data_IF_130648949872
#
_entry.id   IF_130648949872
#
_cell.length_a   1.000
_cell.length_b   1.000
_cell.length_c   1.000
_cell.angle_alpha   90.00
_cell.angle_beta   90.00
_cell.angle_gamma   90.00
#
_symmetry.space_group_name_H-M   'P 1'
#
loop_
_entity.id
_entity.type
_entity.pdbx_description
1 polymer ?
#
# COMPACT_ATOMS: atom_id res chain seq x y z
N UNK A 1 9.33 17.34 5.22
CA UNK A 1 9.06 16.37 4.03
C UNK A 1 8.42 15.20 4.36
N UNK A 2 7.66 14.49 3.62
CA UNK A 2 7.38 13.24 4.11
C UNK A 2 7.98 11.89 3.55
N UNK A 3 8.01 10.94 4.42
CA UNK A 3 8.78 9.70 4.32
C UNK A 3 8.59 9.26 3.03
N UNK A 4 7.31 8.94 2.43
CA UNK A 4 7.37 8.77 0.88
C UNK A 4 7.86 9.41 0.12
N UNK A 5 7.99 11.12 0.07
CA UNK A 5 9.00 11.62 -0.50
C UNK A 5 10.27 11.86 -0.49
N UNK A 6 10.62 11.24 0.92
CA UNK A 6 12.11 11.19 1.31
C UNK A 6 12.69 9.86 1.21
N UNK A 7 12.13 8.84 0.73
CA UNK A 7 11.93 7.06 -0.11
C UNK A 7 12.20 7.56 -1.40
N UNK A 8 11.23 7.96 -1.97
CA UNK A 8 11.24 8.41 -3.02
C UNK A 8 12.37 9.44 -4.00
N UNK A 9 13.19 10.57 -3.23
CA UNK A 9 14.08 11.26 -3.42
C UNK A 9 15.46 10.40 -2.62
N UNK A 10 15.72 9.73 -1.73
CA UNK A 10 16.77 9.16 -1.22
C UNK A 10 16.80 7.77 -2.77
N UNK A 11 15.10 6.99 -3.31
CA UNK A 11 15.60 6.41 -4.14
C UNK A 11 16.30 7.42 -5.84
N UNK A 12 15.11 8.00 -5.98
CA UNK A 12 15.55 8.97 -7.06
C UNK A 12 17.27 9.84 -7.32
N UNK A 13 17.40 9.76 -5.74
CA UNK A 13 18.75 10.63 -5.79
C UNK A 13 20.06 9.37 -6.38
N UNK A 14 19.71 8.52 -5.38
CA UNK A 14 20.71 7.30 -5.35
C UNK A 14 21.09 6.42 -6.24
N UNK A 15 19.64 5.84 -6.95
CA UNK A 15 19.55 5.34 -8.09
C UNK A 15 20.20 5.77 -9.96
N UNK A 16 19.89 6.89 -9.77
CA UNK A 16 21.09 7.75 -10.83
C UNK A 16 22.64 7.81 -10.46
N UNK A 17 23.09 6.91 -9.20
CA UNK A 17 24.73 7.09 -9.21
C UNK A 17 25.27 5.34 -9.36
N UNK A 18 25.97 5.29 -10.25
CA UNK A 18 26.50 4.26 -11.02
C UNK A 18 26.61 2.98 -9.64
N UNK A 19 27.10 3.91 -8.18
CA UNK A 19 27.33 3.17 -7.24
C UNK A 19 25.94 2.21 -6.56
N UNK A 20 25.11 2.51 -7.50
CA UNK A 20 24.25 1.74 -6.54
C UNK A 20 24.18 0.06 -6.52
N UNK A 21 24.11 0.14 -4.98
CA UNK A 21 24.70 -1.39 -4.66
C UNK A 21 24.88 -1.54 -3.01
N UNK A 22 25.24 -2.85 -2.79
CA UNK A 22 25.40 -3.34 -0.96
C UNK A 22 25.51 -1.85 -0.28
N UNK A 23 26.19 -0.93 -0.46
CA UNK A 23 26.33 0.61 0.80
C UNK A 23 24.67 1.32 0.35
N UNK A 24 23.95 1.46 -0.21
CA UNK A 24 22.25 1.79 -0.37
C UNK A 24 21.15 1.00 0.13
N UNK A 25 22.00 -0.57 0.62
CA UNK A 25 21.34 -1.04 1.23
C UNK A 25 21.32 -1.02 2.57
N UNK A 26 22.59 -0.56 2.91
CA UNK A 26 23.08 -1.15 4.18
C UNK A 26 22.36 0.69 4.67
N UNK A 27 22.15 1.71 4.24
CA UNK A 27 22.04 3.53 4.58
C UNK A 27 20.30 2.92 4.88
N UNK A 28 19.66 2.30 3.98
CA UNK A 28 18.27 1.63 3.65
C UNK A 28 17.66 0.99 5.26
N UNK A 29 18.33 0.02 5.26
CA UNK A 29 18.35 -1.18 6.72
C UNK A 29 18.69 0.13 7.80
N UNK A 30 19.53 0.80 8.21
CA UNK A 30 19.92 1.57 9.09
C UNK A 30 18.25 2.73 9.09
N UNK A 31 18.49 3.03 8.49
CA UNK A 31 16.91 3.74 8.20
C UNK A 31 15.57 2.65 8.68
N UNK A 32 15.88 1.63 8.34
CA UNK A 32 14.72 0.83 9.54
C UNK A 32 14.56 0.55 10.20
N UNK A 33 16.22 0.64 11.09
CA UNK A 33 16.19 -0.07 12.25
C UNK A 33 15.55 1.05 13.28
N UNK A 34 16.33 2.66 13.05
CA UNK A 34 15.48 3.60 13.42
C UNK A 34 14.44 3.69 13.62
N UNK A 35 14.10 3.74 12.38
CA UNK A 35 11.89 3.54 12.45
C UNK A 35 11.24 2.58 13.01
N UNK A 36 12.11 1.50 13.23
CA UNK A 36 11.42 0.62 14.28
C UNK A 36 11.09 0.36 16.14
N UNK A 37 12.41 1.60 15.96
CA UNK A 37 12.60 1.75 17.65
C UNK A 37 11.42 2.74 17.90
N UNK A 38 10.45 3.46 17.32
CA UNK A 38 9.78 3.85 17.68
C UNK A 38 7.86 3.71 17.55
N UNK A 39 8.04 2.50 16.89
CA UNK A 39 6.81 1.66 16.40
C UNK A 39 5.92 1.41 17.80
N UNK A 40 6.75 0.52 18.75
CA UNK A 40 5.63 0.19 20.23
C UNK A 40 5.23 0.90 20.72
N UNK A 41 5.93 2.51 20.49
CA UNK A 41 5.20 3.34 21.78
C UNK A 41 3.67 3.54 20.99
N UNK A 42 3.35 3.56 19.50
CA UNK A 42 2.16 4.07 19.02
C UNK A 42 1.20 2.53 18.49
N UNK A 43 1.34 1.64 19.12
CA UNK A 43 0.18 0.48 19.16
C UNK A 43 -0.51 0.24 19.36
N UNK A 44 -1.86 0.50 18.08
CA UNK A 44 -3.41 0.49 18.76
C UNK A 44 -3.58 -0.84 19.85
N UNK A 45 -4.57 -0.63 20.41
CA UNK A 45 -4.84 -2.03 21.61
C UNK A 45 -5.05 -2.80 20.88
N UNK A 46 -5.94 -3.00 19.40
CA UNK A 46 -6.27 -4.04 18.72
C UNK A 46 -5.12 -4.80 18.08
N UNK A 47 -4.24 -4.33 18.22
CA UNK A 47 -2.65 -5.01 18.05
C UNK A 47 -1.76 -5.54 19.15
N UNK A 48 -2.43 -5.19 20.50
CA UNK A 48 -1.47 -6.06 21.64
C UNK A 48 -2.71 -7.48 21.97
N UNK A 49 -2.06 -8.62 22.10
CA UNK A 49 -2.27 -9.41 22.66
C UNK A 49 -2.03 -10.04 24.26
N UNK A 50 -2.74 -10.33 25.22
CA UNK A 50 -2.39 -10.90 26.30
C UNK A 50 -2.06 -12.54 26.31
N UNK A 51 -1.29 -12.85 26.60
CA UNK A 51 -1.55 -14.45 26.48
C UNK A 51 -0.91 -14.37 28.60
N UNK A 52 -1.74 -15.46 28.92
CA UNK A 52 -1.25 -16.02 30.25
C UNK A 52 -0.32 -17.62 30.26
N UNK A 53 0.93 -17.17 30.54
CA UNK A 53 1.22 -18.79 30.66
C UNK A 53 1.24 -19.68 31.21
N UNK A 54 1.49 -20.87 31.24
CA UNK A 54 0.85 -21.78 32.52
C UNK A 54 1.90 -21.59 34.14
N UNK A 55 2.79 -20.76 33.82
CA UNK A 55 3.50 -20.55 34.99
C UNK A 55 2.86 -19.16 35.86
N UNK A 56 1.38 -18.74 35.18
CA UNK A 56 0.70 -17.68 35.79
C UNK A 56 1.35 -16.05 35.23
N UNK A 57 2.76 -16.48 34.32
CA UNK A 57 3.00 -15.24 33.66
C UNK A 57 2.47 -14.44 32.44
N UNK A 58 2.27 -13.12 32.55
CA UNK A 58 1.60 -12.38 31.35
C UNK A 58 2.58 -12.22 30.39
N UNK A 59 2.76 -12.71 29.00
CA UNK A 59 3.50 -11.94 27.70
C UNK A 59 2.39 -11.28 26.98
N UNK A 60 2.87 -9.94 26.66
CA UNK A 60 2.41 -8.87 26.02
C UNK A 60 2.94 -9.18 24.78
N UNK A 61 1.91 -9.60 23.53
CA UNK A 61 2.50 -9.59 21.92
C UNK A 61 1.74 -8.53 21.32
N UNK A 62 2.87 -7.84 20.31
CA UNK A 62 2.54 -6.88 19.75
C UNK A 62 2.47 -7.25 18.36
N UNK A 63 1.60 -6.38 17.30
CA UNK A 63 1.36 -6.74 16.07
C UNK A 63 0.28 -7.89 15.72
N UNK A 64 0.05 -7.88 14.11
CA UNK A 64 1.05 -7.88 13.45
C UNK A 64 1.90 -6.65 12.93
N UNK A 65 2.62 -6.03 12.75
CA UNK A 65 3.39 -4.89 12.47
C UNK A 65 3.68 -5.04 10.95
N UNK A 66 3.33 -4.60 9.85
CA UNK A 66 3.97 -4.88 8.22
C UNK A 66 4.08 -3.39 7.67
N UNK A 67 5.03 -3.30 7.61
CA UNK A 67 5.92 -2.23 6.41
C UNK A 67 6.59 -2.57 5.52
N UNK A 68 6.19 -2.85 4.52
CA UNK A 68 6.91 -2.95 2.82
C UNK A 68 6.53 -1.93 1.79
N UNK A 69 7.69 -2.00 0.98
CA UNK A 69 7.66 -1.38 -0.18
C UNK A 69 7.74 -2.36 -1.99
N UNK A 70 7.38 -2.13 -2.81
CA UNK A 70 7.59 -2.59 -4.30
C UNK A 70 8.11 -1.79 -5.26
N UNK A 71 9.36 -1.87 -5.65
CA UNK A 71 9.84 -0.99 -6.55
C UNK A 71 9.83 -2.12 -7.59
N UNK A 72 9.06 -1.52 -9.24
CA UNK A 72 8.88 -2.07 -10.46
C UNK A 72 9.39 -0.79 -11.13
N UNK A 73 10.93 -1.51 -12.32
CA UNK A 73 11.47 -0.57 -13.57
C UNK A 73 10.37 -0.30 -14.27
N UNK A 74 9.43 0.92 -14.72
CA UNK A 74 9.13 1.01 -15.93
C UNK A 74 10.00 1.27 -17.25
N UNK A 75 9.51 0.87 -18.84
CA UNK A 75 9.98 0.83 -19.20
C UNK A 75 10.72 2.63 -20.24
N UNK A 76 10.06 3.38 -19.81
CA UNK A 76 11.23 4.40 -19.55
C UNK A 76 12.07 4.63 -18.26
N UNK A 77 12.41 3.78 -17.96
CA UNK A 77 13.54 3.43 -16.97
C UNK A 77 13.12 4.13 -15.39
N UNK A 78 11.86 4.83 -15.37
CA UNK A 78 12.16 5.46 -13.96
C UNK A 78 11.30 4.34 -13.01
N UNK A 79 11.62 4.32 -11.96
CA UNK A 79 10.89 3.21 -10.27
C UNK A 79 9.69 3.58 -9.46
N UNK A 80 9.08 2.87 -10.38
CA UNK A 80 7.63 3.39 -9.22
C UNK A 80 7.58 2.23 -7.96
N UNK A 81 7.40 3.36 -6.93
CA UNK A 81 7.38 2.41 -5.72
C UNK A 81 6.33 2.66 -5.33
N UNK A 82 6.03 1.62 -4.57
CA UNK A 82 4.79 1.12 -4.09
C UNK A 82 4.99 0.75 -2.49
N UNK A 83 3.85 1.41 -1.18
CA UNK A 83 3.87 0.91 0.19
C UNK A 83 2.86 -0.26 0.53
N UNK A 84 2.90 -1.07 1.26
CA UNK A 84 1.88 -1.56 1.61
C UNK A 84 2.52 -1.89 2.98
N UNK A 85 1.15 -2.68 4.02
CA UNK A 85 1.24 -2.93 4.90
C UNK A 85 0.23 -2.29 5.93
N UNK A 86 0.83 -2.17 7.31
CA UNK A 86 -0.48 -1.08 8.46
C UNK A 86 0.14 -0.61 9.43
N UNK A 87 1.79 0.05 9.10
CA UNK A 87 2.52 1.26 9.17
C UNK A 87 2.75 2.22 8.26
N UNK A 88 2.44 3.24 8.08
CA UNK A 88 2.40 4.40 7.46
C UNK A 88 3.25 5.37 8.25
N UNK A 89 4.07 6.17 7.85
CA UNK A 89 4.80 7.26 7.94
C UNK A 89 4.11 8.40 8.34
N UNK A 90 4.14 9.09 9.80
CA UNK A 90 2.99 9.86 10.23
C UNK A 90 3.88 11.73 10.23
N UNK A 91 3.42 12.25 9.32
CA UNK A 91 3.23 13.81 9.44
C UNK A 91 3.22 14.90 10.48
N UNK A 92 2.40 14.10 11.73
CA UNK A 92 2.24 15.02 13.10
C UNK A 92 3.59 15.34 13.67
N UNK A 93 3.69 16.96 13.67
CA UNK A 93 4.58 17.35 14.90
C UNK A 93 4.54 16.69 16.47
N UNK A 94 5.69 16.09 16.88
CA UNK A 94 5.09 16.13 18.79
C UNK A 94 4.86 17.37 19.43
N UNK A 95 4.50 16.95 20.57
CA UNK A 95 3.39 18.56 20.87
C UNK A 95 4.68 19.02 21.29
N UNK A 96 5.77 18.62 22.01
CA UNK A 96 7.09 19.19 22.10
C UNK A 96 8.09 18.53 21.87
N UNK A 97 9.46 18.91 21.58
CA UNK A 97 10.26 19.02 20.68
C UNK A 97 10.43 18.81 19.42
N UNK A 98 12.17 18.61 19.33
CA UNK A 98 12.45 18.65 17.89
C UNK A 98 11.82 17.38 16.61
N UNK A 99 10.98 18.43 15.53
CA UNK A 99 10.50 17.17 14.61
C UNK A 99 11.02 15.66 14.52
N UNK A 100 10.39 15.08 15.10
CA UNK A 100 10.03 13.40 14.82
C UNK A 100 9.30 13.02 13.96
N UNK A 101 9.80 12.05 13.28
CA UNK A 101 9.05 11.53 11.99
C UNK A 101 8.24 10.51 13.35
N UNK A 102 6.68 10.67 13.12
CA UNK A 102 5.93 10.26 14.06
C UNK A 102 5.73 8.80 13.01
N UNK A 103 5.01 7.24 13.49
CA UNK A 103 4.13 6.59 12.72
C UNK A 103 2.96 6.57 12.81
N UNK A 104 1.76 6.13 12.31
CA UNK A 104 0.63 6.10 12.40
C UNK A 104 0.77 4.15 11.93
N UNK A 105 0.27 3.44 12.80
CA UNK A 105 -0.08 2.35 12.64
C UNK A 105 -1.33 2.11 12.84
N UNK A 106 -1.77 1.19 11.55
CA UNK A 106 -3.57 1.36 11.47
C UNK A 106 -3.78 -0.07 11.69
N UNK A 107 -4.71 -0.49 12.35
CA UNK A 107 -5.61 -1.65 12.66
C UNK A 107 -5.42 -2.73 10.78
N UNK A 108 -6.02 -1.95 10.07
CA UNK A 108 -6.07 -2.37 8.73
C UNK A 108 -4.89 -2.11 8.14
N UNK A 109 -4.50 -3.42 7.06
CA UNK A 109 -3.45 -3.72 6.62
C UNK A 109 -3.56 -2.70 5.15
N UNK A 110 -2.70 -2.44 4.32
CA UNK A 110 -2.90 -2.15 2.98
C UNK A 110 -2.32 -3.52 2.06
N UNK A 111 -3.07 -4.03 1.67
CA UNK A 111 -2.53 -5.66 0.49
C UNK A 111 -1.41 -4.83 -0.40
N UNK A 112 -0.76 -5.91 -0.59
CA UNK A 112 0.54 -5.62 -2.20
C UNK A 112 -0.13 -5.48 -2.95
N UNK A 113 -0.31 -4.49 -3.91
CA UNK A 113 -0.70 -4.70 -4.87
C UNK A 113 -0.79 -4.21 -6.52
N UNK A 114 -0.76 -4.33 -7.63
CA UNK A 114 -0.17 -3.52 -8.95
C UNK A 114 -1.86 -3.24 -9.28
N UNK A 115 -1.49 -2.01 -10.37
CA UNK A 115 -2.40 -1.73 -11.29
C UNK A 115 -1.91 -1.82 -12.54
N UNK A 116 -2.92 -2.40 -13.57
CA UNK A 116 -2.09 -2.59 -14.78
C UNK A 116 -3.12 -2.35 -15.93
N UNK A 117 -2.69 -1.07 -16.48
CA UNK A 117 -3.33 -0.66 -18.10
C UNK A 117 -3.09 -1.72 -19.02
N UNK A 118 -4.25 -2.65 -19.49
CA UNK A 118 -4.08 -3.55 -20.54
C UNK A 118 -4.47 -2.68 -22.05
N UNK A 119 -4.24 -1.46 -22.11
CA UNK A 119 -4.80 -0.56 -23.11
C UNK A 119 -6.48 -0.37 -23.49
N UNK A 120 -7.34 -1.72 -23.54
CA UNK A 120 -9.01 -1.48 -23.57
C UNK A 120 -9.66 -1.34 -22.05
N UNK A 121 -8.45 -2.47 -21.15
CA UNK A 121 -8.99 -2.83 -19.61
C UNK A 121 -7.87 -2.24 -18.84
N UNK A 122 -8.35 -2.12 -17.13
CA UNK A 122 -7.37 -2.44 -16.24
C UNK A 122 -7.42 -3.34 -15.36
N UNK A 123 -6.73 -4.00 -15.09
CA UNK A 123 -6.10 -5.18 -14.23
C UNK A 123 -5.64 -5.23 -13.14
N UNK A 124 -6.43 -5.21 -11.91
CA UNK A 124 -5.85 -4.90 -10.59
C UNK A 124 -5.94 -6.60 -9.74
N UNK A 125 -3.75 -6.45 -9.25
CA UNK A 125 -3.87 -7.55 -8.70
C UNK A 125 -3.46 -7.44 -6.87
N UNK A 126 -4.09 -8.11 -6.09
CA UNK A 126 -4.32 -7.88 -4.57
C UNK A 126 -3.49 -9.12 -3.92
N UNK A 127 -2.68 -9.10 -3.40
CA UNK A 127 -2.57 -10.33 -2.34
C UNK A 127 -3.58 -9.83 -0.94
N UNK A 128 -4.43 -10.75 -0.53
CA UNK A 128 -4.93 -11.11 0.67
C UNK A 128 -4.82 -12.41 1.47
N UNK A 129 -3.77 -12.94 1.76
CA UNK A 129 -3.34 -13.86 2.43
C UNK A 129 -3.85 -14.38 3.73
N UNK A 130 -4.73 -15.46 3.29
CA UNK A 130 -5.46 -16.43 4.78
C UNK A 130 -7.10 -15.24 4.70
N UNK A 131 -7.36 -15.10 3.75
CA UNK A 131 -8.76 -14.30 3.56
C UNK A 131 -9.53 -15.26 2.77
N UNK A 132 -10.79 -15.48 3.27
CA UNK A 132 -11.51 -15.97 2.29
C UNK A 132 -12.40 -15.25 1.46
N UNK A 133 -12.76 -15.86 0.18
CA UNK A 133 -13.87 -15.31 -0.87
C UNK A 133 -15.18 -14.42 -0.53
N UNK A 134 -15.70 -15.39 0.66
CA UNK A 134 -16.83 -14.24 1.12
C UNK A 134 -16.46 -13.03 2.40
N UNK A 135 -15.05 -13.17 2.71
CA UNK A 135 -15.06 -11.94 3.42
C UNK A 135 -14.44 -10.67 2.86
N UNK A 136 -14.05 -10.93 1.57
CA UNK A 136 -14.11 -9.93 0.43
C UNK A 136 -14.82 -9.13 0.06
N UNK A 137 -15.13 -7.57 0.38
CA UNK A 137 -15.67 -6.98 -0.24
C UNK A 137 -15.47 -6.03 -1.67
N UNK A 138 -15.62 -5.63 -2.66
CA UNK A 138 -15.47 -4.75 -3.65
C UNK A 138 -15.91 -3.97 -4.25
N UNK A 139 -16.32 -2.45 -4.31
CA UNK A 139 -16.64 -1.39 -4.44
C UNK A 139 -16.26 -0.53 -5.65
N UNK A 140 -16.88 -0.63 -6.70
CA UNK A 140 -15.90 0.21 -7.51
C UNK A 140 -16.63 1.34 -8.54
N UNK A 141 -16.49 2.50 -8.38
CA UNK A 141 -16.95 3.62 -9.05
C UNK A 141 -16.33 3.50 -10.67
N UNK A 142 -16.73 4.75 -11.29
CA UNK A 142 -15.97 4.76 -12.95
C UNK A 142 -14.86 5.20 -12.58
N UNK A 143 -14.10 5.77 -11.39
CA UNK A 143 -12.73 6.29 -11.26
C UNK A 143 -12.05 5.60 -10.05
N UNK A 144 -12.67 4.95 -9.09
CA UNK A 144 -12.07 4.61 -7.96
C UNK A 144 -12.22 3.04 -7.82
N UNK A 145 -11.87 2.28 -6.95
CA UNK A 145 -11.95 0.82 -6.36
C UNK A 145 -11.20 0.63 -5.12
N UNK A 146 -12.53 0.35 -4.04
CA UNK A 146 -12.43 0.28 -2.84
C UNK A 146 -12.24 -1.60 -3.24
N UNK A 147 -10.89 -2.18 -2.22
CA UNK A 147 -11.02 -3.63 -2.15
C UNK A 147 -10.81 -3.82 -0.23
N UNK A 148 -11.58 -4.24 0.27
CA UNK A 148 -11.79 -4.51 1.98
C UNK A 148 -11.76 -6.24 2.38
N UNK A 149 -11.34 -6.51 3.10
CA UNK A 149 -11.40 -7.60 3.52
C UNK A 149 -11.53 -7.79 5.15
N UNK A 150 -12.18 -8.54 6.08
CA UNK A 150 -12.35 -8.71 7.37
C UNK A 150 -12.82 -9.82 7.77
N UNK A 151 -11.89 -9.94 8.79
CA UNK A 151 -11.38 -11.48 9.66
C UNK A 151 -11.03 -11.07 10.88
N UNK A 152 -11.43 -12.18 12.08
CA UNK A 152 -11.28 -12.31 13.40
C UNK A 152 -9.53 -11.89 13.30
N UNK A 153 -8.70 -12.20 12.15
CA UNK A 153 -7.21 -12.24 12.53
C UNK A 153 -6.94 -11.07 11.85
N UNK A 154 -7.23 -10.47 10.21
CA UNK A 154 -7.13 -9.76 9.55
C UNK A 154 -7.75 -8.91 8.94
N UNK A 155 -7.40 -7.53 9.16
CA UNK A 155 -8.51 -6.80 8.22
C UNK A 155 -7.61 -6.16 7.15
N UNK A 156 -7.78 -6.15 5.95
CA UNK A 156 -7.76 -5.49 4.91
C UNK A 156 -8.21 -4.34 4.54
N UNK A 157 -7.96 -3.27 3.85
CA UNK A 157 -8.13 -1.79 3.19
C UNK A 157 -7.29 -1.19 2.25
N UNK A 158 -7.56 -0.70 1.33
CA UNK A 158 -7.35 -0.09 0.00
C UNK A 158 -8.43 0.85 -0.78
N UNK A 159 -7.87 1.91 -0.81
CA UNK A 159 -8.73 2.73 -1.53
C UNK A 159 -7.84 2.96 -2.83
N UNK A 160 -7.92 3.03 -4.24
CA UNK A 160 -7.24 3.09 -5.72
C UNK A 160 -7.79 3.73 -6.45
N UNK A 161 -7.62 4.84 -6.85
CA UNK A 161 -7.43 6.15 -8.08
C UNK A 161 -7.54 5.09 -9.65
N UNK A 162 -8.30 4.84 -11.02
CA UNK A 162 -8.31 3.91 -11.68
C UNK A 162 -7.53 5.29 -12.84
N UNK A 163 -6.53 4.79 -13.29
CA UNK A 163 -5.52 5.37 -14.10
C UNK A 163 -6.78 5.94 -15.26
N UNK A 164 -8.09 5.19 -15.56
CA UNK A 164 -9.03 5.73 -16.74
C UNK A 164 -10.33 5.33 -16.08
N UNK A 165 -11.01 5.93 -17.28
CA UNK A 165 -12.35 5.57 -16.57
C UNK A 165 -12.70 4.35 -16.94
N UNK A 166 -13.87 3.87 -16.35
CA UNK A 166 -13.98 2.14 -16.42
C UNK A 166 -15.84 2.30 -16.29
N UNK A 167 -16.16 0.71 -17.11
CA UNK A 167 -17.62 0.86 -16.89
C UNK A 167 -17.95 -0.15 -15.73
N UNK A 168 -18.30 -0.07 -14.75
CA UNK A 168 -18.15 -0.67 -13.27
C UNK A 168 -19.57 -2.02 -13.61
N UNK A 169 -20.23 -1.80 -14.43
CA UNK A 169 -21.15 -3.12 -14.75
C UNK A 169 -20.16 -4.45 -15.50
N UNK A 170 -18.82 -4.17 -15.74
CA UNK A 170 -17.93 -5.15 -17.01
C UNK A 170 -17.31 -5.57 -15.74
N UNK A 171 -17.38 -5.43 -14.55
CA UNK A 171 -16.35 -5.93 -13.98
C UNK A 171 -16.44 -7.37 -13.36
N UNK A 172 -15.40 -7.98 -13.59
CA UNK A 172 -14.90 -9.20 -13.25
C UNK A 172 -13.87 -9.60 -12.19
N UNK A 173 -14.14 -10.26 -11.24
CA UNK A 173 -13.31 -10.98 -10.16
C UNK A 173 -12.89 -12.45 -10.32
N UNK A 174 -11.83 -12.41 -9.88
CA UNK A 174 -10.86 -14.41 -9.52
C UNK A 174 -10.16 -14.39 -7.95
N UNK A 175 -10.67 -14.83 -7.66
CA UNK A 175 -10.10 -15.16 -6.33
C UNK A 175 -9.34 -16.22 -5.94
N UNK A 176 -8.20 -16.62 -5.96
CA UNK A 176 -7.15 -17.84 -6.16
C UNK A 176 -6.09 -18.19 -4.76
N UNK A 177 -6.04 -19.03 -3.68
CA UNK A 177 -4.61 -19.11 -3.15
C UNK A 177 -4.44 -17.36 -2.67
N UNK A 178 -5.35 -16.63 -1.96
CA UNK A 178 -4.96 -15.66 -1.47
C UNK A 178 -4.71 -14.33 -2.56
N UNK A 179 -4.88 -14.87 -3.97
CA UNK A 179 -4.39 -13.89 -5.20
C UNK A 179 -6.33 -13.24 -5.64
N UNK A 180 -6.12 -12.15 -5.57
CA UNK A 180 -7.32 -11.24 -5.83
C UNK A 180 -7.30 -10.79 -7.14
N UNK A 181 -7.67 -10.97 -8.35
CA UNK A 181 -7.78 -10.68 -9.62
C UNK A 181 -9.30 -9.80 -9.93
N UNK A 182 -8.97 -8.55 -10.57
CA UNK A 182 -9.66 -7.59 -10.55
C UNK A 182 -9.41 -7.32 -12.53
N UNK A 183 -10.57 -7.33 -13.19
CA UNK A 183 -10.30 -6.78 -14.60
C UNK A 183 -11.82 -6.00 -14.90
N UNK A 184 -11.44 -5.12 -15.13
CA UNK A 184 -12.30 -3.69 -15.98
C UNK A 184 -12.17 -3.03 -17.02
N UNK A 185 -13.31 -3.21 -18.06
CA UNK A 185 -13.11 -2.65 -19.09
C UNK A 185 -12.83 -0.93 -18.87
N UNK A 186 -12.57 -0.35 -19.60
CA UNK A 186 -12.27 1.07 -19.98
C UNK A 186 -14.00 1.59 -20.35
N UNK A 187 -14.11 2.64 -20.22
CA UNK A 187 -15.37 3.15 -20.61
C UNK A 187 -15.33 3.33 -21.85
N UNK A 188 -15.79 3.59 -22.88
CA UNK A 188 -15.82 3.36 -24.07
C UNK A 188 -16.43 4.71 -24.26
N UNK A 189 -15.68 6.24 -23.90
CA UNK A 189 -15.91 7.16 -24.65
C UNK A 189 -16.08 7.38 -25.88
N UNK A 190 -17.21 7.83 -26.58
CA UNK A 190 -17.49 8.15 -27.41
C UNK A 190 -16.82 9.22 -28.12
N UNK A 191 -15.95 9.94 -28.86
CA UNK A 191 -14.85 10.59 -28.96
C UNK A 191 -15.87 11.91 -29.41
N UNK A 192 -15.90 12.98 -28.56
CA UNK A 192 -16.53 14.11 -28.76
C UNK A 192 -14.88 14.90 -29.09
N UNK A 193 -14.77 14.55 -30.61
CA UNK A 193 -13.94 15.64 -31.20
C UNK A 193 -14.80 17.23 -31.64
N UNK A 194 -14.29 18.25 -31.04
CA UNK A 194 -15.01 19.30 -31.64
C UNK A 194 -13.16 20.15 -32.47
N UNK A 195 -13.66 20.39 -33.65
CA UNK A 195 -13.31 21.27 -34.68
C UNK A 195 -13.02 22.54 -33.98
N UNK A 196 -11.37 23.07 -33.58
CA UNK A 196 -11.38 24.29 -32.74
C UNK A 196 -10.94 25.40 -34.51
N UNK A 197 -12.01 26.13 -34.42
CA UNK A 197 -10.91 27.38 -35.51
C UNK A 197 -9.95 27.75 -35.10
N UNK A 198 -9.43 28.21 -35.67
CA UNK A 198 -7.93 29.05 -35.03
C UNK A 198 -8.66 30.40 -35.97
N UNK A 199 -8.42 32.05 -35.30
CA UNK A 199 -8.34 33.13 -35.85
C UNK A 199 -7.10 34.12 -36.19
#
# INVERSE_FOLDING_TARGET
MSWDEDIEDWFRRRWRSPFFGRRSFEDFNKMFEDFFKDVEKQVPKDLVRERKLPDGSMIREFGPFVYGYSITIGPDGKPMIREFGNVKPSRKPPLFGAPRLGMEVREEREPLMDVIDEGNSIRIVAELPGVEKQDIKLDCTEKTMNISASTKEKKYYKKIELPAEIDPASAQALYNNGILEVKLKKAVSAPKGRSIKID
#
